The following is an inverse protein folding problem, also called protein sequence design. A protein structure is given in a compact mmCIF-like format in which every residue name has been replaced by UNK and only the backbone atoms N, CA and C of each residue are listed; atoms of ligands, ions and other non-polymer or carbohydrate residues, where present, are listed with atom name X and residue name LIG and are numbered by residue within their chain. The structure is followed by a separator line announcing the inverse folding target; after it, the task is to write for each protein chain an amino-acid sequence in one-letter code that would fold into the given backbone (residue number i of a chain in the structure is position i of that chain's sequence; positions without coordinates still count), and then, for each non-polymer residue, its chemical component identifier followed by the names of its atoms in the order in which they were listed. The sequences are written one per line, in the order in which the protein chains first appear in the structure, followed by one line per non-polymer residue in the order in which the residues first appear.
data_IF_536221576610
#
_entry.id   IF_536221576610
#
_cell.length_a   1.000
_cell.length_b   1.000
_cell.length_c   1.000
_cell.angle_alpha   90.00
_cell.angle_beta   90.00
_cell.angle_gamma   90.00
#
_symmetry.space_group_name_H-M   'P 1'
#
loop_
_entity.id
_entity.type
_entity.pdbx_description
1 polymer ?
#
# COMPACT_ATOMS: atom_id res chain seq x y z
N UNK A 1 4.29 14.99 8.16
CA UNK A 1 4.10 14.12 6.69
C UNK A 1 5.05 13.86 5.92
N UNK A 2 5.16 11.77 5.71
CA UNK A 2 6.07 11.87 4.87
C UNK A 2 5.73 11.08 3.61
N UNK A 3 6.18 11.46 2.39
CA UNK A 3 5.75 11.25 1.00
C UNK A 3 6.64 9.75 1.22
N UNK A 4 5.84 8.66 0.09
CA UNK A 4 6.43 7.34 0.06
C UNK A 4 6.27 7.10 -1.00
N UNK A 5 7.48 6.55 -2.03
CA UNK A 5 7.47 6.20 -3.32
C UNK A 5 8.18 4.70 -3.26
N UNK A 6 7.25 3.85 -3.43
CA UNK A 6 7.55 2.27 -3.51
C UNK A 6 6.65 1.52 -5.20
N UNK A 7 7.76 0.94 -5.47
CA UNK A 7 7.13 -0.07 -6.28
C UNK A 7 7.68 -1.61 -6.27
N UNK A 8 6.87 -2.28 -7.17
CA UNK A 8 7.45 -3.84 -7.40
C UNK A 8 6.86 -3.82 -8.57
N UNK A 9 7.49 -5.17 -9.18
CA UNK A 9 7.23 -5.94 -10.16
C UNK A 9 6.18 -7.44 -9.84
N UNK A 10 5.45 -7.52 -10.68
CA UNK A 10 4.35 -8.74 -10.73
C UNK A 10 4.01 -8.70 -11.99
N UNK A 11 3.97 -10.31 -11.96
CA UNK A 11 3.54 -11.41 -13.28
C UNK A 11 2.22 -11.47 -13.31
N UNK A 12 1.87 -9.83 -13.90
CA UNK A 12 0.00 -9.88 -14.05
C UNK A 12 0.01 -8.60 -14.87
N UNK A 13 -0.90 -8.91 -16.30
CA UNK A 13 -1.43 -7.97 -17.23
C UNK A 13 -1.34 -6.11 -16.20
N UNK A 14 -1.27 -5.43 -16.66
CA UNK A 14 -1.08 -3.98 -16.35
C UNK A 14 -2.72 -3.94 -15.82
N UNK A 15 -3.47 -4.21 -16.88
CA UNK A 15 -4.70 -3.93 -17.36
C UNK A 15 -5.94 -4.63 -16.61
N UNK A 16 -5.09 -5.52 -15.73
CA UNK A 16 -5.92 -6.91 -14.90
C UNK A 16 -6.30 -6.55 -13.52
N UNK A 17 -4.85 -5.68 -13.74
CA UNK A 17 -4.42 -5.51 -12.11
C UNK A 17 -5.52 -4.37 -11.27
N UNK A 18 -6.33 -3.54 -11.36
CA UNK A 18 -7.51 -3.10 -11.08
C UNK A 18 -8.77 -4.04 -10.45
N UNK A 19 -8.89 -5.18 -11.61
CA UNK A 19 -10.22 -5.82 -11.67
C UNK A 19 -9.78 -7.14 -10.36
N UNK A 20 -8.65 -7.65 -10.68
CA UNK A 20 -8.42 -8.99 -9.70
C UNK A 20 -7.96 -7.86 -7.84
N UNK A 21 -7.69 -6.66 -7.98
CA UNK A 21 -7.60 -6.21 -6.68
C UNK A 21 -9.18 -5.95 -6.31
N UNK A 22 -10.00 -5.44 -7.36
CA UNK A 22 -11.60 -5.59 -6.96
C UNK A 22 -11.70 -6.73 -6.53
N UNK A 23 -11.83 -7.53 -7.06
CA UNK A 23 -12.38 -9.35 -6.75
C UNK A 23 -12.35 -9.63 -5.84
N UNK A 24 -10.67 -9.44 -5.42
CA UNK A 24 -10.17 -9.31 -3.60
C UNK A 24 -10.72 -8.87 -2.78
N UNK A 25 -11.01 -7.40 -2.86
CA UNK A 25 -11.70 -6.81 -1.97
C UNK A 25 -13.05 -6.52 -1.70
N UNK A 26 -13.67 -7.29 -2.74
CA UNK A 26 -15.24 -7.93 -2.56
C UNK A 26 -15.97 -6.38 -3.48
N UNK A 27 -14.97 -5.82 -4.29
CA UNK A 27 -15.41 -4.14 -4.22
C UNK A 27 -13.99 -3.60 -3.71
N UNK A 28 -14.34 -2.36 -3.08
CA UNK A 28 -13.68 -1.38 -2.86
C UNK A 28 -13.12 -1.47 -1.58
N UNK A 29 -12.98 -2.00 -0.49
CA UNK A 29 -12.47 -2.11 0.59
C UNK A 29 -12.53 -3.38 1.11
N UNK A 30 -11.47 -3.72 2.03
CA UNK A 30 -11.11 -5.03 2.81
C UNK A 30 -9.88 -4.43 3.95
N UNK A 31 -9.43 -5.96 4.48
CA UNK A 31 -8.80 -5.87 5.73
C UNK A 31 -7.04 -6.58 5.11
N UNK A 32 -6.07 -5.78 5.15
CA UNK A 32 -4.69 -6.15 5.16
C UNK A 32 -4.08 -6.05 6.45
N UNK A 33 -3.48 -7.45 6.78
CA UNK A 33 -2.60 -7.25 7.68
C UNK A 33 -1.19 -6.90 7.29
N UNK A 34 -0.60 -5.78 7.98
CA UNK A 34 0.31 -5.28 7.63
C UNK A 34 1.88 -5.85 8.97
N UNK A 35 2.65 -6.34 8.52
CA UNK A 35 3.24 -6.71 9.72
C UNK A 35 4.97 -6.53 9.32
N UNK A 36 5.47 -5.42 10.17
CA UNK A 36 6.68 -4.47 9.68
C UNK A 36 7.70 -4.64 10.99
N UNK A 37 9.16 -5.29 10.39
CA UNK A 37 10.04 -5.21 11.64
C UNK A 37 11.52 -4.02 11.27
N UNK A 38 11.21 -2.97 11.85
CA UNK A 38 12.07 -1.88 11.85
C UNK A 38 13.31 -1.86 13.02
N UNK A 39 14.82 -2.18 12.92
CA UNK A 39 15.36 -2.70 14.11
C UNK A 39 14.76 -3.88 14.94
N UNK A 40 14.82 -3.49 16.11
CA UNK A 40 14.13 -4.01 17.60
C UNK A 40 12.59 -3.78 17.58
N UNK A 41 12.53 -2.82 16.52
CA UNK A 41 11.07 -2.39 16.45
C UNK A 41 10.05 -3.32 15.84
N UNK A 42 9.22 -3.98 16.26
CA UNK A 42 7.95 -5.37 15.43
C UNK A 42 6.75 -4.38 15.88
N UNK A 43 6.35 -3.83 14.39
CA UNK A 43 4.92 -3.24 14.22
C UNK A 43 3.76 -4.07 13.79
N UNK A 44 3.14 -4.63 13.99
CA UNK A 44 1.86 -6.14 13.45
C UNK A 44 0.31 -4.81 13.58
N UNK A 45 -0.26 -5.08 12.67
CA UNK A 45 -1.82 -4.48 12.47
C UNK A 45 -2.43 -4.91 11.41
N UNK A 46 -3.72 -4.63 11.38
CA UNK A 46 -4.68 -5.22 10.46
C UNK A 46 -5.14 -3.72 10.22
N UNK A 47 -5.17 -3.32 8.90
CA UNK A 47 -5.75 -1.71 8.66
C UNK A 47 -6.66 -2.41 7.34
N UNK A 48 -7.85 -1.00 7.58
CA UNK A 48 -8.91 -1.01 6.55
C UNK A 48 -8.55 -0.80 5.32
N UNK A 49 -8.36 -1.29 4.40
CA UNK A 49 -7.82 -1.11 3.13
C UNK A 49 -8.67 -0.34 2.35
N UNK A 50 -8.87 1.01 1.60
CA UNK A 50 -9.71 1.19 0.44
C UNK A 50 -9.21 1.65 -1.11
N UNK A 51 -9.76 0.62 -1.62
CA UNK A 51 -9.27 1.54 -3.56
C UNK A 51 -10.26 1.91 -4.11
N UNK A 52 -9.79 2.96 -4.59
CA UNK A 52 -11.15 3.28 -6.11
C UNK A 52 -10.52 3.66 -7.57
N UNK A 53 -11.07 3.10 -8.54
CA UNK A 53 -10.49 3.68 -9.95
C UNK A 53 -10.94 5.33 -10.25
N UNK A 54 -9.42 5.39 -11.02
CA UNK A 54 -9.12 7.01 -11.22
C UNK A 54 -9.20 6.57 -12.50
N UNK A 55 -9.39 7.93 -13.41
CA UNK A 55 -9.32 8.04 -14.97
C UNK A 55 -7.36 8.09 -14.80
N UNK A 56 -6.63 7.08 -16.01
CA UNK A 56 -5.78 7.18 -16.21
C UNK A 56 -5.96 7.42 -17.75
N UNK A 57 -4.22 7.72 -18.35
CA UNK A 57 -3.79 7.73 -19.45
C UNK A 57 -3.87 6.28 -20.37
N UNK A 58 -3.92 6.22 -21.74
CA UNK A 58 -4.05 4.74 -22.29
C UNK A 58 -2.79 3.94 -21.75
N UNK A 59 -2.49 2.39 -21.52
CA UNK A 59 -1.38 2.04 -21.11
C UNK A 59 -1.46 2.32 -19.55
N UNK A 60 -1.78 2.78 -18.77
CA UNK A 60 -1.99 2.91 -17.54
C UNK A 60 -3.02 2.45 -16.43
N UNK A 61 -2.81 2.28 -15.47
CA UNK A 61 -3.89 1.93 -14.67
C UNK A 61 -3.54 2.61 -13.40
N UNK A 62 -4.43 3.63 -13.16
CA UNK A 62 -4.87 4.31 -11.36
C UNK A 62 -5.85 4.23 -10.31
N UNK A 63 -5.46 3.94 -9.54
CA UNK A 63 -6.48 3.62 -8.25
C UNK A 63 -6.25 4.56 -7.25
N UNK A 64 -6.87 5.02 -6.77
CA UNK A 64 -6.69 6.35 -5.19
C UNK A 64 -6.93 5.07 -4.18
N UNK A 65 -6.35 5.00 -3.70
CA UNK A 65 -5.73 3.96 -2.06
C UNK A 65 -5.63 4.80 -0.94
N UNK A 66 -6.54 4.42 0.03
CA UNK A 66 -6.11 4.61 1.75
C UNK A 66 -6.14 3.75 2.39
N UNK A 67 -5.50 3.71 3.14
CA UNK A 67 -5.91 2.54 4.64
C UNK A 67 -5.40 3.24 6.41
N UNK A 68 -6.61 2.93 7.03
CA UNK A 68 -5.94 2.91 8.53
C UNK A 68 -6.21 2.58 9.10
N UNK A 69 -5.73 1.99 10.27
CA UNK A 69 -5.64 0.95 11.62
C UNK A 69 -6.85 0.56 11.95
N UNK A 70 -7.55 -0.50 11.88
CA UNK A 70 -9.07 -1.20 11.57
C UNK A 70 -9.74 -0.80 13.16
N UNK A 71 -8.11 -0.36 14.16
CA UNK A 71 -8.61 -0.57 15.29
C UNK A 71 -8.59 0.65 16.31
N UNK A 72 -8.55 1.46 15.32
CA UNK A 72 -7.31 2.87 15.39
C UNK A 72 -5.70 3.24 16.50
N UNK A 73 -4.94 3.51 16.97
CA UNK A 73 -4.16 3.15 18.06
C UNK A 73 -3.22 4.14 17.13
N UNK A 74 -1.46 3.69 17.70
CA UNK A 74 -0.27 4.02 17.26
C UNK A 74 -0.43 3.51 15.62
N UNK A 75 -0.82 3.20 14.84
CA UNK A 75 -0.21 2.87 13.80
C UNK A 75 -0.43 3.91 12.31
N UNK A 76 0.37 3.92 11.38
CA UNK A 76 0.14 5.24 10.42
C UNK A 76 -1.18 4.98 9.52
N UNK A 77 -1.72 6.20 9.17
CA UNK A 77 -2.49 6.19 7.83
C UNK A 77 -1.81 6.46 6.66
N UNK A 78 -2.12 5.81 5.74
CA UNK A 78 -2.00 6.39 4.55
C UNK A 78 -3.07 7.18 3.39
N UNK A 79 -3.15 7.94 2.80
CA UNK A 79 -3.64 8.39 1.24
C UNK A 79 -2.38 8.91 -0.01
N UNK A 80 -3.13 7.89 -0.99
CA UNK A 80 -1.94 8.03 -2.04
C UNK A 80 -2.93 7.22 -3.22
N UNK A 81 -1.88 7.16 -4.32
CA UNK A 81 -2.34 6.22 -5.39
C UNK A 81 -1.72 5.12 -5.73
N UNK A 82 -2.31 3.74 -6.43
CA UNK A 82 -1.66 2.57 -6.86
C UNK A 82 -1.66 3.07 -8.14
N UNK A 83 -0.59 3.05 -9.04
CA UNK A 83 -0.48 2.49 -10.65
C UNK A 83 -0.23 1.27 -10.86
N UNK A 84 -0.68 0.86 -12.04
CA UNK A 84 -0.12 -0.30 -13.09
C UNK A 84 0.33 0.32 -14.24
N UNK A 85 1.48 0.05 -14.82
CA UNK A 85 2.18 -0.01 -15.80
C UNK A 85 2.52 -1.43 -16.56
N UNK A 86 2.87 -1.63 -17.62
CA UNK A 86 3.24 -2.84 -17.99
C UNK A 86 4.81 -2.09 -17.89
N UNK A 87 5.82 -3.18 -17.37
CA UNK A 87 6.90 -4.10 -17.57
C UNK A 87 7.39 -4.57 -18.67
N UNK A 88 6.94 -5.63 -18.84
CA UNK A 88 7.19 -7.02 -19.84
C UNK A 88 5.89 -7.75 -20.67
N UNK A 89 5.45 -8.07 -21.35
CA UNK A 89 4.29 -8.96 -21.67
C UNK A 89 4.25 -9.81 -20.83
N UNK A 90 3.26 -9.99 -20.24
CA UNK A 90 2.41 -10.35 -19.08
C UNK A 90 2.87 -10.00 -17.80
N UNK A 91 3.72 -9.06 -17.70
CA UNK A 91 4.23 -7.95 -16.47
C UNK A 91 3.44 -7.00 -16.27
N UNK A 92 4.19 -6.46 -14.95
CA UNK A 92 3.40 -5.02 -14.64
C UNK A 92 3.98 -4.20 -13.69
N UNK A 93 4.70 -3.48 -13.34
CA UNK A 93 5.23 -2.38 -12.35
C UNK A 93 4.21 -1.76 -11.68
N UNK A 94 3.62 -2.45 -10.49
CA UNK A 94 2.94 -1.80 -9.39
C UNK A 94 3.75 -0.63 -8.09
N UNK A 95 3.02 0.40 -8.30
CA UNK A 95 3.41 1.80 -8.26
C UNK A 95 2.89 2.29 -7.18
N UNK A 96 2.96 2.65 -5.76
CA UNK A 96 2.41 3.06 -4.56
C UNK A 96 3.30 4.61 -4.32
N UNK A 97 2.19 6.04 -4.36
CA UNK A 97 2.98 7.36 -4.35
C UNK A 97 2.13 7.81 -3.48
N UNK A 98 2.43 8.67 -2.49
CA UNK A 98 1.40 9.48 -1.62
C UNK A 98 2.03 9.63 -0.03
N UNK A 99 1.02 9.86 0.80
CA UNK A 99 1.56 9.86 2.21
C UNK A 99 1.10 9.62 3.06
N UNK A 100 2.25 9.72 4.08
CA UNK A 100 1.66 8.72 5.40
C UNK A 100 1.52 10.23 6.60
N UNK A 101 0.79 9.53 7.12
CA UNK A 101 0.75 10.20 8.59
C UNK A 101 0.96 9.07 10.03
N UNK A 102 2.41 10.12 10.43
CA UNK A 102 2.58 9.60 11.66
C UNK A 102 1.43 9.29 12.55
N UNK A 103 1.94 8.12 13.64
CA UNK A 103 0.63 7.81 14.54
C UNK A 103 0.97 9.17 15.81
N UNK A 104 -0.09 9.63 16.31
CA UNK A 104 -0.13 9.94 17.32
C UNK A 104 0.17 11.42 17.15
N UNK A 105 0.60 11.96 16.09
CA UNK A 105 1.01 13.43 16.16
C UNK A 105 2.37 13.14 16.48
N UNK A 106 2.50 14.96 17.46
CA UNK A 106 4.05 14.91 18.35
C UNK A 106 3.98 14.11 19.79
N UNK A 107 2.88 13.08 20.14
CA UNK A 107 2.68 12.21 21.21
C UNK A 107 3.40 11.08 21.06
N UNK A 108 4.68 11.36 21.60
CA UNK A 108 5.72 10.19 22.24
C UNK A 108 7.13 10.58 22.20
N UNK A 109 7.74 10.61 23.51
CA UNK A 109 9.04 10.88 23.80
C UNK A 109 10.11 10.30 23.03
N UNK A 110 9.42 8.92 22.41
CA UNK A 110 10.18 8.33 21.54
C UNK A 110 10.38 7.50 19.75
N UNK A 111 9.02 8.25 19.05
CA UNK A 111 9.31 8.36 18.23
C UNK A 111 9.73 9.36 16.96
N UNK A 112 11.20 9.41 16.99
CA UNK A 112 11.90 10.41 16.44
C UNK A 112 11.30 10.32 14.87
N UNK A 113 11.71 11.59 14.18
CA UNK A 113 10.87 11.41 12.68
C UNK A 113 11.65 10.46 11.92
N UNK A 114 12.51 10.14 12.18
CA UNK A 114 13.30 9.05 11.46
C UNK A 114 13.00 7.56 11.36
N UNK A 115 12.76 7.29 12.99
CA UNK A 115 12.03 6.10 12.97
C UNK A 115 10.63 5.92 12.52
N UNK A 116 9.93 7.28 12.35
CA UNK A 116 8.63 7.50 12.15
C UNK A 116 8.23 6.99 10.23
N UNK A 117 9.58 7.78 9.55
CA UNK A 117 9.97 7.93 8.11
C UNK A 117 10.18 6.11 8.08
N UNK A 118 10.92 5.55 8.34
CA UNK A 118 11.56 4.09 8.83
C UNK A 118 10.14 3.12 8.19
N UNK A 119 9.49 3.34 9.73
CA UNK A 119 8.34 2.60 9.64
C UNK A 119 7.16 2.71 8.43
N UNK A 120 6.85 3.66 8.04
CA UNK A 120 6.20 4.64 7.07
C UNK A 120 6.31 3.00 5.88
N UNK A 121 8.07 3.39 5.56
CA UNK A 121 8.70 3.08 4.17
C UNK A 121 8.49 1.15 4.33
N UNK A 122 8.74 0.86 5.52
CA UNK A 122 8.59 -0.37 5.82
C UNK A 122 7.03 -1.08 5.54
N UNK A 123 5.74 -0.09 5.71
CA UNK A 123 4.94 -0.55 5.66
C UNK A 123 4.50 -0.33 4.44
N UNK A 124 4.68 0.57 3.48
CA UNK A 124 4.76 0.54 2.08
C UNK A 124 5.09 -0.29 1.61
N UNK A 125 6.25 -0.80 1.92
CA UNK A 125 6.83 -1.89 1.00
C UNK A 125 6.25 -3.46 1.36
N UNK A 126 5.51 -3.41 2.55
CA UNK A 126 4.61 -4.65 3.06
C UNK A 126 3.31 -4.86 2.28
N UNK A 127 2.64 -4.01 1.87
CA UNK A 127 1.52 -3.46 1.33
C UNK A 127 1.49 -3.82 -0.20
N UNK A 128 2.79 -3.12 -0.54
CA UNK A 128 3.43 -3.82 -2.39
C UNK A 128 3.16 -5.32 -2.00
N UNK A 129 3.73 -5.93 -0.86
CA UNK A 129 4.56 -7.32 -0.66
C UNK A 129 3.08 -8.01 -0.44
N UNK A 130 2.05 -7.85 -0.11
CA UNK A 130 0.57 -8.25 0.07
C UNK A 130 -0.31 -8.13 -1.11
N UNK A 131 -0.15 -7.18 -1.72
CA UNK A 131 -0.75 -7.22 -2.72
C UNK A 131 -0.45 -7.99 -4.10
N UNK A 132 1.32 -7.68 -4.45
CA UNK A 132 1.88 -8.95 -5.39
C UNK A 132 1.19 -10.24 -5.08
N UNK A 133 1.35 -10.38 -3.97
CA UNK A 133 0.74 -11.59 -3.67
C UNK A 133 -0.60 -12.31 -3.80
N UNK A 134 -1.65 -10.96 -3.53
CA UNK A 134 -2.94 -11.18 -4.32
C UNK A 134 -3.30 -11.29 -5.84
N UNK A 135 -2.09 -10.22 -6.30
CA UNK A 135 -2.39 -10.35 -7.95
C UNK A 135 -1.76 -11.86 -8.67
N UNK A 136 -0.59 -12.06 -7.91
CA UNK A 136 0.03 -13.90 -8.42
C UNK A 136 -0.90 -14.94 -7.80
N UNK A 137 -1.69 -15.08 -7.11
CA UNK A 137 -2.46 -15.79 -6.22
C UNK A 137 -3.88 -16.27 -7.49
N UNK A 138 -4.09 -14.74 -8.25
CA UNK A 138 -5.53 -15.68 -8.58
C UNK A 138 -4.83 -15.92 -10.79
N UNK A 139 -3.66 -15.90 -10.87
CA UNK A 139 -3.29 -16.27 -11.92
C UNK A 139 -3.11 -17.21 -12.47
#
# INVERSE_FOLDING_TARGET
MANIHEFTTVQCPYDEVPDRLYAHFDGDAGVVPLRVKVGDLRVERDVDFHLKTKPAYTGYKLLDISWEPKHGGPYPSFSGTLSAAEDAIGWSRIEIDGTYKAPFGVAGAAFDAAVGRRIAQATATELLAELKRILVAQS
#
